data_IF_313773879508
#
_entry.id   IF_313773879508
#
_cell.length_a   1.000
_cell.length_b   1.000
_cell.length_c   1.000
_cell.angle_alpha   90.00
_cell.angle_beta   90.00
_cell.angle_gamma   90.00
#
_symmetry.space_group_name_H-M   'P 1'
#
loop_
_entity.id
_entity.type
_entity.pdbx_description
1 polymer ?
#
# COMPACT_ATOMS: atom_id res chain seq x y z
N UNK A 1 35.96 -20.19 2.82
CA UNK A 1 35.92 -19.13 3.42
C UNK A 1 35.41 -18.23 1.93
N UNK A 2 34.16 -17.38 2.05
CA UNK A 2 33.39 -16.99 3.41
C UNK A 2 32.19 -16.52 2.59
N UNK A 3 31.07 -16.59 3.86
CA UNK A 3 29.60 -16.75 3.48
C UNK A 3 29.67 -15.03 3.65
N UNK A 4 28.85 -14.54 2.49
CA UNK A 4 28.61 -13.67 1.81
C UNK A 4 27.53 -12.75 2.76
N UNK A 5 27.70 -11.97 4.14
CA UNK A 5 26.41 -11.58 4.79
C UNK A 5 25.71 -10.53 4.12
N UNK A 6 24.33 -11.42 4.06
CA UNK A 6 23.06 -9.86 3.29
C UNK A 6 22.80 -9.20 4.25
N UNK A 7 23.42 -7.78 3.72
CA UNK A 7 23.09 -6.62 4.56
C UNK A 7 21.39 -6.95 4.53
N UNK A 8 20.89 -7.14 5.84
CA UNK A 8 19.52 -6.94 6.23
C UNK A 8 19.25 -5.28 6.56
N UNK A 9 18.67 -4.98 5.27
CA UNK A 9 17.89 -3.81 5.45
C UNK A 9 16.85 -3.77 5.97
N UNK A 10 16.74 -3.56 6.82
CA UNK A 10 15.92 -3.46 8.19
C UNK A 10 14.71 -2.19 7.78
N UNK A 11 13.51 -2.85 7.58
CA UNK A 11 12.03 -1.99 7.51
C UNK A 11 11.84 -1.72 9.26
N UNK A 12 12.20 -0.22 9.45
CA UNK A 12 12.26 0.21 11.47
C UNK A 12 10.68 -0.48 12.27
N UNK A 13 10.62 -1.12 12.62
CA UNK A 13 9.41 -1.16 13.18
C UNK A 13 9.41 -0.19 14.68
N UNK A 14 8.36 1.03 14.36
CA UNK A 14 8.19 1.81 15.19
C UNK A 14 6.58 1.41 15.80
N UNK A 15 7.05 0.95 16.83
CA UNK A 15 5.65 0.31 18.25
C UNK A 15 4.60 -0.55 17.97
N UNK A 16 5.37 -1.55 19.05
CA UNK A 16 4.75 -2.96 19.34
C UNK A 16 3.07 -2.77 19.75
N UNK A 17 2.65 -1.55 20.07
CA UNK A 17 1.26 -1.47 20.55
C UNK A 17 0.79 -0.72 20.64
N UNK A 18 -0.55 -0.82 19.33
CA UNK A 18 -1.16 0.47 18.70
C UNK A 18 -2.40 1.24 19.71
N UNK A 19 -2.39 0.23 20.64
CA UNK A 19 -3.47 0.99 21.09
C UNK A 19 -3.61 2.22 22.35
N UNK A 20 -2.35 2.85 22.42
CA UNK A 20 -2.15 3.88 23.46
C UNK A 20 -1.06 4.92 22.97
N UNK A 21 -1.77 6.38 22.58
CA UNK A 21 -1.67 7.61 22.37
C UNK A 21 -0.70 8.45 21.40
N UNK A 22 -1.37 8.76 20.12
CA UNK A 22 -1.43 10.31 20.52
C UNK A 22 -1.92 10.81 19.30
N UNK A 23 -2.90 11.66 18.97
CA UNK A 23 -3.93 12.18 17.95
C UNK A 23 -2.98 12.92 16.92
N UNK A 24 -1.69 12.60 16.74
CA UNK A 24 -0.79 12.62 15.48
C UNK A 24 -1.82 12.21 14.73
N UNK A 25 -1.37 13.39 13.17
CA UNK A 25 -1.85 12.11 11.83
C UNK A 25 -1.89 10.84 11.41
N UNK A 26 -2.42 9.78 11.50
CA UNK A 26 -1.91 8.42 11.22
C UNK A 26 -1.38 8.84 9.45
N UNK A 27 -1.55 10.07 8.74
CA UNK A 27 -1.37 9.67 7.70
C UNK A 27 -0.68 11.04 7.61
N UNK A 28 0.88 11.45 7.51
CA UNK A 28 1.30 12.61 6.62
C UNK A 28 2.00 12.75 5.72
N UNK A 29 1.16 13.08 4.85
CA UNK A 29 1.71 13.63 3.02
C UNK A 29 0.82 14.49 2.29
N UNK A 30 1.19 14.91 1.52
CA UNK A 30 0.24 15.88 0.16
C UNK A 30 -0.22 14.53 -0.29
N UNK A 31 -1.76 15.13 -1.17
CA UNK A 31 -2.30 14.24 -2.15
C UNK A 31 -3.62 15.48 -2.94
N UNK A 32 -3.70 14.75 -3.75
CA UNK A 32 -4.77 14.94 -4.42
C UNK A 32 -5.46 13.96 -5.23
N UNK A 33 -6.74 14.49 -5.90
CA UNK A 33 -7.15 13.56 -6.62
C UNK A 33 -7.19 14.06 -8.18
N UNK A 34 -7.43 13.01 -9.17
CA UNK A 34 -7.40 13.16 -10.41
C UNK A 34 -8.83 13.57 -11.46
N UNK A 35 -9.13 14.22 -12.24
CA UNK A 35 -10.32 14.19 -13.28
C UNK A 35 -10.39 12.85 -13.35
N UNK A 36 -11.78 12.66 -13.22
CA UNK A 36 -12.20 11.21 -13.70
C UNK A 36 -12.78 11.03 -15.42
N UNK A 37 -12.31 12.69 -16.04
CA UNK A 37 -12.84 12.30 -17.34
C UNK A 37 -11.19 12.68 -18.21
N UNK A 38 -10.29 12.52 -17.58
CA UNK A 38 -8.95 12.15 -18.02
C UNK A 38 -8.66 10.85 -18.70
N UNK A 39 -8.17 10.85 -19.94
CA UNK A 39 -8.00 9.39 -20.93
C UNK A 39 -7.14 8.15 -19.98
N UNK A 40 -6.28 9.22 -19.07
CA UNK A 40 -4.97 8.22 -18.80
C UNK A 40 -5.99 7.79 -17.24
N UNK A 41 -6.93 8.06 -16.97
CA UNK A 41 -7.60 7.93 -15.48
C UNK A 41 -8.54 6.67 -16.07
N UNK A 42 -8.87 7.24 -16.95
CA UNK A 42 -10.52 6.16 -17.67
C UNK A 42 -9.37 4.80 -18.08
N UNK A 43 -8.31 4.76 -19.01
CA UNK A 43 -7.24 3.53 -19.08
C UNK A 43 -6.82 2.83 -17.18
N UNK A 44 -6.63 3.71 -16.33
CA UNK A 44 -6.29 2.56 -15.30
C UNK A 44 -7.42 2.31 -14.36
N UNK A 45 -8.44 3.01 -14.42
CA UNK A 45 -9.78 2.56 -14.25
C UNK A 45 -9.92 0.98 -14.94
N UNK A 46 -10.25 1.32 -16.21
CA UNK A 46 -11.00 0.35 -16.63
C UNK A 46 -9.49 -1.07 -16.49
N UNK A 47 -8.34 -0.93 -16.56
CA UNK A 47 -7.28 -2.02 -16.21
C UNK A 47 -7.67 -2.74 -14.98
N UNK A 48 -8.00 -1.57 -14.07
CA UNK A 48 -8.16 -1.96 -12.83
C UNK A 48 -9.81 -3.00 -12.35
N UNK A 49 -10.46 -2.97 -13.28
CA UNK A 49 -11.94 -3.47 -13.10
C UNK A 49 -11.57 -4.46 -13.84
N UNK A 50 -11.05 -4.66 -15.04
CA UNK A 50 -10.84 -6.17 -15.76
C UNK A 50 -9.83 -6.66 -15.33
N UNK A 51 -8.77 -6.62 -14.29
CA UNK A 51 -8.05 -7.45 -13.16
C UNK A 51 -9.23 -7.90 -12.10
N UNK A 52 -9.84 -6.76 -11.46
CA UNK A 52 -11.02 -7.99 -10.21
C UNK A 52 -11.93 -8.60 -10.92
N UNK A 53 -12.36 -8.75 -11.93
CA UNK A 53 -12.76 -9.71 -13.13
C UNK A 53 -14.39 -9.96 -12.11
N UNK A 54 -14.60 -11.47 -12.05
CA UNK A 54 -16.14 -10.88 -11.51
C UNK A 54 -16.46 -10.44 -9.91
N UNK A 55 -15.62 -10.21 -9.79
CA UNK A 55 -16.11 -9.35 -8.58
C UNK A 55 -17.03 -8.48 -8.22
N UNK A 56 -18.45 -8.54 -8.07
CA UNK A 56 -19.25 -7.49 -8.01
C UNK A 56 -18.87 -6.63 -7.06
N UNK A 57 -19.28 -5.21 -8.42
CA UNK A 57 -18.89 -4.26 -7.36
C UNK A 57 -19.25 -2.93 -8.09
N UNK A 58 -20.00 -1.67 -7.14
CA UNK A 58 -20.76 -0.53 -7.76
C UNK A 58 -20.13 0.43 -8.80
N UNK A 59 -18.75 0.26 -8.44
CA UNK A 59 -17.86 1.44 -9.76
C UNK A 59 -16.53 1.25 -8.99
N UNK A 60 -15.72 2.23 -8.95
CA UNK A 60 -14.10 2.59 -9.08
C UNK A 60 -14.39 4.20 -8.28
N UNK A 61 -13.47 4.27 -6.88
CA UNK A 61 -13.38 5.05 -6.84
C UNK A 61 -12.31 6.39 -7.07
N UNK A 62 -12.69 7.70 -7.27
CA UNK A 62 -11.81 8.56 -7.80
C UNK A 62 -10.58 8.30 -7.45
N UNK A 63 -9.35 8.08 -8.41
CA UNK A 63 -8.04 7.82 -8.29
C UNK A 63 -7.20 9.44 -7.83
N UNK A 64 -6.79 8.48 -6.50
CA UNK A 64 -6.04 9.22 -5.32
C UNK A 64 -4.45 9.48 -5.77
N UNK A 65 -3.55 10.74 -5.83
CA UNK A 65 -2.37 10.84 -5.77
C UNK A 65 -1.72 11.11 -4.46
N UNK A 66 -0.87 10.24 -3.87
CA UNK A 66 -0.08 10.61 -2.88
C UNK A 66 1.03 11.05 -3.57
N UNK A 67 2.26 11.86 -2.57
CA UNK A 67 3.36 12.50 -2.55
C UNK A 67 3.76 12.13 -1.00
N UNK A 68 5.00 11.35 -0.57
CA UNK A 68 5.59 10.97 0.14
C UNK A 68 7.19 11.87 0.24
N UNK A 69 7.35 12.76 1.24
CA UNK A 69 8.65 13.27 1.04
C UNK A 69 9.41 12.51 2.75
N UNK A 70 10.59 13.24 2.83
CA UNK A 70 11.39 12.42 3.40
C UNK A 70 10.46 12.50 5.20
N UNK A 71 10.89 11.07 5.85
CA UNK A 71 10.08 11.24 7.25
C UNK A 71 8.56 11.39 7.58
N UNK A 72 7.86 11.65 6.37
CA UNK A 72 6.57 11.57 5.60
C UNK A 72 5.74 9.85 5.83
N UNK A 73 4.45 9.31 6.13
CA UNK A 73 4.17 8.30 6.37
C UNK A 73 2.75 8.14 6.27
N UNK A 74 2.64 6.40 6.22
CA UNK A 74 0.89 6.33 6.52
C UNK A 74 1.23 5.52 8.01
N UNK A 75 0.50 5.44 8.98
CA UNK A 75 0.13 4.29 9.92
C UNK A 75 -0.84 3.21 9.49
N UNK A 76 -0.52 1.86 10.16
CA UNK A 76 -1.05 0.57 9.63
C UNK A 76 -2.36 1.25 9.56
N UNK A 77 -3.27 0.28 8.58
CA UNK A 77 -4.41 0.18 8.36
C UNK A 77 -5.14 -0.85 7.63
N UNK A 78 -6.42 -0.31 7.74
CA UNK A 78 -7.55 -1.10 6.30
C UNK A 78 -7.97 -0.37 5.67
N UNK A 79 -7.89 -0.13 4.30
CA UNK A 79 -8.60 0.68 3.87
C UNK A 79 -10.14 0.70 3.28
N UNK A 80 -11.22 -0.27 4.15
CA UNK A 80 -12.25 -0.84 4.30
C UNK A 80 -12.61 0.36 5.75
N UNK A 81 -14.07 0.45 5.76
CA UNK A 81 -14.06 1.41 6.64
C UNK A 81 -15.28 0.33 7.80
N UNK A 82 -15.11 1.03 9.12
CA UNK A 82 -15.58 -0.23 10.09
C UNK A 82 -17.32 0.11 10.04
N UNK A 83 -17.57 1.12 9.16
CA UNK A 83 -18.69 1.52 9.08
C UNK A 83 -19.12 2.05 8.08
N UNK A 84 -19.61 1.19 6.78
CA UNK A 84 -19.16 1.54 5.20
C UNK A 84 -20.26 2.62 4.61
N UNK A 85 -19.82 3.24 3.98
CA UNK A 85 -20.58 4.74 3.85
C UNK A 85 -21.70 3.79 2.67
N UNK A 86 -22.80 4.76 2.61
CA UNK A 86 -23.78 5.04 1.92
C UNK A 86 -23.74 6.10 0.63
N UNK A 87 -23.99 5.15 -0.66
CA UNK A 87 -23.81 6.39 -1.47
C UNK A 87 -24.94 6.85 -2.21
N UNK A 88 -24.85 7.69 -3.15
CA UNK A 88 -25.92 8.71 -3.55
C UNK A 88 -26.88 7.96 -4.30
N UNK A 89 -26.35 6.35 -4.72
CA UNK A 89 -27.69 5.44 -4.94
C UNK A 89 -28.33 4.90 -4.38
N UNK A 90 -28.18 5.07 -2.82
CA UNK A 90 -28.50 4.72 -1.46
C UNK A 90 -28.14 3.06 -1.59
N UNK A 91 -27.36 2.73 -1.89
CA UNK A 91 -26.39 0.97 -2.12
C UNK A 91 -25.61 1.21 -0.53
N UNK A 92 -25.08 0.94 -0.08
CA UNK A 92 -23.99 0.58 1.20
C UNK A 92 -22.96 -0.21 0.62
N UNK A 93 -22.13 0.41 0.70
CA UNK A 93 -21.09 -0.33 -0.26
C UNK A 93 -19.60 -0.53 0.68
N UNK A 94 -18.47 -0.99 0.46
CA UNK A 94 -17.39 -1.20 1.15
C UNK A 94 -16.05 -1.51 0.04
N UNK A 95 -14.57 -1.28 0.40
CA UNK A 95 -13.93 -1.19 -0.35
C UNK A 95 -13.31 -2.59 -0.62
N UNK A 96 -13.36 -3.25 -1.71
CA UNK A 96 -13.31 -4.54 -1.63
C UNK A 96 -11.77 -5.27 -2.07
N UNK A 97 -11.46 -3.74 -2.46
CA UNK A 97 -9.90 -4.28 -3.04
C UNK A 97 -9.38 -2.54 -3.45
N UNK A 98 -8.14 -2.71 -3.50
CA UNK A 98 -7.49 -1.22 -3.72
C UNK A 98 -5.83 -1.34 -4.13
N UNK A 99 -5.71 -0.53 -6.05
CA UNK A 99 -4.59 -1.00 -6.48
C UNK A 99 -3.35 0.01 -6.05
N UNK A 100 -2.27 0.00 -5.72
CA UNK A 100 -1.31 0.63 -5.81
C UNK A 100 -0.52 0.68 -6.75
N UNK A 101 -0.05 1.68 -7.42
CA UNK A 101 1.16 2.09 -8.41
C UNK A 101 1.97 2.90 -7.38
N UNK A 102 3.48 2.57 -7.43
CA UNK A 102 4.24 3.13 -7.49
C UNK A 102 4.92 4.44 -8.41
N UNK A 103 4.68 5.73 -8.39
CA UNK A 103 4.92 6.69 -8.97
C UNK A 103 6.22 7.54 -8.30
N UNK A 104 7.43 7.50 -9.37
CA UNK A 104 8.56 8.37 -9.09
C UNK A 104 9.73 7.53 -9.17
N UNK A 105 10.94 7.97 -8.65
CA UNK A 105 12.33 7.54 -8.28
C UNK A 105 12.74 6.77 -7.16
N UNK A 106 13.64 5.66 -7.55
CA UNK A 106 13.75 4.61 -6.00
C UNK A 106 14.23 5.49 -4.78
N UNK A 107 13.30 5.06 -3.95
CA UNK A 107 13.39 6.12 -2.87
C UNK A 107 14.02 4.86 -1.82
N UNK A 108 15.05 5.73 -0.81
CA UNK A 108 15.65 4.70 0.48
C UNK A 108 14.47 4.63 1.44
N UNK A 109 13.62 3.40 1.50
CA UNK A 109 12.29 3.05 2.27
C UNK A 109 11.27 3.24 1.56
N UNK A 110 10.28 3.90 2.17
CA UNK A 110 8.47 3.74 1.48
C UNK A 110 8.35 2.87 0.86
N UNK A 111 8.47 1.41 1.38
CA UNK A 111 7.92 0.00 1.20
C UNK A 111 6.31 0.17 2.03
N UNK A 112 5.81 -0.75 1.11
CA UNK A 112 4.19 -0.92 1.97
C UNK A 112 4.13 -2.10 2.46
N UNK A 113 4.01 -1.85 4.17
CA UNK A 113 4.12 -3.28 4.85
C UNK A 113 2.89 -3.93 5.44
N UNK A 114 2.60 -5.14 4.91
CA UNK A 114 1.69 -5.72 5.09
C UNK A 114 2.05 -6.72 6.42
N UNK A 115 1.48 -6.65 7.68
CA UNK A 115 2.12 -6.69 9.26
C UNK A 115 1.33 -8.68 9.13
N UNK A 116 0.22 -8.34 8.66
CA UNK A 116 -0.50 -10.19 9.19
C UNK A 116 -0.71 -11.19 7.76
N UNK A 117 0.56 -10.87 6.78
CA UNK A 117 0.51 -11.71 6.06
C UNK A 117 1.77 -12.51 6.25
N UNK A 118 2.05 -13.86 5.70
CA UNK A 118 3.18 -14.62 5.86
C UNK A 118 4.39 -13.77 5.13
N UNK A 119 5.76 -14.19 5.29
CA UNK A 119 7.08 -13.29 4.83
C UNK A 119 6.65 -14.25 3.35
N UNK A 120 7.55 -13.14 2.57
CA UNK A 120 7.78 -13.24 1.00
C UNK A 120 8.55 -14.60 1.63
N UNK A 121 8.61 -15.63 0.26
CA UNK A 121 9.38 -16.73 -0.15
C UNK A 121 11.11 -16.21 -0.22
N UNK A 122 11.90 -17.09 0.16
CA UNK A 122 13.21 -16.49 0.06
C UNK A 122 13.72 -16.28 -0.65
N UNK A 123 13.28 -16.79 -1.86
CA UNK A 123 13.49 -16.89 -3.40
C UNK A 123 12.87 -15.87 -4.32
N UNK A 124 12.29 -14.85 -3.52
CA UNK A 124 11.36 -14.06 -4.09
C UNK A 124 12.23 -12.68 -4.35
N UNK A 125 12.11 -12.33 -5.73
CA UNK A 125 12.93 -11.03 -6.23
C UNK A 125 13.71 -10.27 -4.67
N UNK A 126 14.97 -9.95 -4.08
CA UNK A 126 15.11 -9.06 -2.85
C UNK A 126 14.83 -7.52 -3.42
N UNK A 127 14.69 -7.17 -4.63
CA UNK A 127 14.52 -5.78 -5.28
C UNK A 127 13.32 -5.63 -4.82
N UNK A 128 12.15 -6.67 -4.86
CA UNK A 128 10.67 -6.02 -4.63
C UNK A 128 10.40 -6.61 -3.27
N UNK A 129 11.16 -7.17 -2.85
CA UNK A 129 10.01 -7.72 -1.50
C UNK A 129 11.03 -8.19 -0.16
N UNK A 130 10.67 -7.75 0.83
CA UNK A 130 11.41 -7.83 1.73
C UNK A 130 10.76 -8.40 3.43
N UNK A 131 11.02 -8.72 4.25
CA UNK A 131 10.29 -9.62 5.28
C UNK A 131 10.61 -8.43 6.88
N UNK A 132 9.05 -8.49 7.26
CA UNK A 132 9.06 -7.76 8.77
C UNK A 132 9.65 -8.39 9.95
N UNK A 133 10.66 -7.72 10.36
CA UNK A 133 11.00 -8.19 11.51
C UNK A 133 10.08 -8.57 12.69
N UNK A 134 9.16 -9.45 12.93
CA UNK A 134 8.03 -9.59 14.17
C UNK A 134 8.39 -10.47 14.78
N UNK A 135 8.09 -10.54 16.32
CA UNK A 135 8.49 -11.54 17.36
C UNK A 135 6.90 -13.19 16.56
N UNK A 136 6.17 -12.76 16.02
CA UNK A 136 4.52 -13.47 15.57
C UNK A 136 5.34 -14.52 14.12
N UNK A 137 6.31 -13.79 13.68
CA UNK A 137 6.86 -14.74 12.39
C UNK A 137 6.35 -14.14 10.93
N UNK A 138 5.34 -13.06 11.37
CA UNK A 138 4.50 -12.33 10.05
C UNK A 138 5.12 -10.90 9.46
N UNK A 139 4.81 -10.82 8.72
CA UNK A 139 5.41 -9.87 7.91
C UNK A 139 6.01 -9.77 6.61
N UNK A 140 5.17 -9.17 5.54
CA UNK A 140 5.29 -9.00 4.56
C UNK A 140 5.79 -7.46 3.82
N UNK A 141 6.67 -6.89 2.93
CA UNK A 141 7.22 -5.45 2.44
C UNK A 141 6.84 -5.68 0.94
N UNK A 142 6.08 -4.93 0.28
CA UNK A 142 6.68 -4.30 -1.26
C UNK A 142 6.94 -3.05 -1.40
N UNK A 143 8.50 -3.37 -2.15
CA UNK A 143 9.35 -2.06 -2.05
C UNK A 143 8.91 -1.39 -3.33
N UNK A 144 8.76 0.15 -3.30
CA UNK A 144 8.53 0.93 -4.68
C UNK A 144 9.60 0.45 -5.61
N UNK A 145 9.65 -0.21 -6.53
CA UNK A 145 10.33 -0.08 -8.24
C UNK A 145 9.73 0.90 -9.07
N UNK A 146 11.30 1.00 -9.70
CA UNK A 146 11.00 2.04 -11.10
C UNK A 146 10.61 1.33 -11.74
N UNK A 147 9.70 1.45 -12.61
CA UNK A 147 8.91 0.43 -13.90
C UNK A 147 10.20 0.10 -14.75
N UNK A 148 10.26 -1.19 -15.34
CA UNK A 148 11.12 -1.38 -16.39
C UNK A 148 10.89 -0.44 -17.28
N UNK A 149 11.03 0.69 -17.95
CA UNK A 149 10.86 1.06 -19.26
C UNK A 149 12.12 1.37 -20.16
#
# INVERSE_FOLDING_TARGET
MGLGTAKRRLCITKKKHPDQKDHTSRRIASSCRLPMDDPVVQCVIQRSTDFVGFVTHDGFEQLQVVKYRENERHDPHHDWFTSPPKLASGLTCNRAASFFAYMGDDPQGGATCFHHLYPAPQDEGPAKFSNINSDNGLGFATKPEKPGI
#
